data_IF_090938690613
#
_entry.id   IF_090938690613
#
_cell.length_a   1.000
_cell.length_b   1.000
_cell.length_c   1.000
_cell.angle_alpha   90.00
_cell.angle_beta   90.00
_cell.angle_gamma   90.00
#
_symmetry.space_group_name_H-M   'P 1'
#
loop_
_entity.id
_entity.type
_entity.pdbx_description
1 polymer ?
#
# COMPACT_ATOMS: atom_id res chain seq x y z
N UNK A 1 14.11 -2.03 -13.42
CA UNK A 1 14.01 -2.59 -11.81
C UNK A 1 13.98 -3.72 -11.52
N UNK A 2 15.48 -4.26 -10.54
CA UNK A 2 15.86 -5.26 -9.77
C UNK A 2 14.20 -5.35 -9.07
N UNK A 3 13.28 -7.04 -9.29
CA UNK A 3 12.36 -7.12 -8.69
C UNK A 3 12.53 -7.45 -7.45
N UNK A 4 12.78 -6.91 -6.48
CA UNK A 4 13.51 -7.68 -5.03
C UNK A 4 12.96 -9.31 -4.49
N UNK A 5 13.58 -9.77 -4.30
CA UNK A 5 13.25 -11.55 -3.77
C UNK A 5 12.91 -11.69 -2.68
N UNK A 6 11.25 -12.30 -2.28
CA UNK A 6 11.15 -12.32 -1.31
C UNK A 6 11.46 -13.38 -0.70
N UNK A 7 12.50 -13.40 0.37
CA UNK A 7 13.23 -14.31 1.00
C UNK A 7 13.50 -14.32 2.71
N UNK A 8 12.26 -13.83 3.14
CA UNK A 8 12.13 -13.47 4.43
C UNK A 8 10.48 -13.38 4.65
N UNK A 9 10.50 -13.84 6.19
CA UNK A 9 9.51 -13.95 6.52
C UNK A 9 8.56 -12.60 6.38
N UNK A 10 9.19 -11.03 7.26
CA UNK A 10 9.21 -9.91 7.53
C UNK A 10 8.75 -9.71 5.54
N UNK A 11 9.46 -9.78 4.47
CA UNK A 11 8.95 -9.45 3.12
C UNK A 11 7.74 -10.32 3.00
N UNK A 12 7.79 -11.54 3.19
CA UNK A 12 6.36 -12.29 2.58
C UNK A 12 5.13 -11.38 3.37
N UNK A 13 5.67 -11.35 4.64
CA UNK A 13 4.49 -10.77 5.20
C UNK A 13 4.21 -9.45 4.84
N UNK A 14 5.08 -8.71 5.24
CA UNK A 14 4.89 -7.00 5.05
C UNK A 14 4.38 -6.33 3.35
N UNK A 15 5.72 -6.89 2.15
CA UNK A 15 5.21 -6.96 0.99
C UNK A 15 3.88 -7.86 0.32
N UNK A 16 3.77 -8.63 0.86
CA UNK A 16 2.53 -9.92 0.97
C UNK A 16 0.89 -8.83 0.92
N UNK A 17 1.10 -8.22 1.99
CA UNK A 17 -0.13 -7.40 2.61
C UNK A 17 -0.02 -6.32 1.81
N UNK A 18 0.42 -5.40 1.32
CA UNK A 18 0.69 -3.80 0.57
C UNK A 18 0.51 -4.65 -0.82
N UNK A 19 1.02 -6.03 -1.69
CA UNK A 19 0.60 -6.20 -2.56
C UNK A 19 -0.84 -6.41 -2.32
N UNK A 20 -1.60 -7.08 -1.55
CA UNK A 20 -2.67 -7.47 -1.18
C UNK A 20 -3.73 -6.42 -1.72
N UNK A 21 -3.22 -5.27 -0.47
CA UNK A 21 -3.96 -4.29 -0.86
C UNK A 21 -4.07 -3.27 -2.23
N UNK A 22 -3.04 -3.61 -2.79
CA UNK A 22 -3.12 -2.92 -4.57
C UNK A 22 -3.28 -3.72 -5.18
N UNK A 23 -3.71 -5.13 -5.03
CA UNK A 23 -4.53 -6.51 -5.90
C UNK A 23 -3.34 -6.12 -7.07
N UNK A 24 -2.18 -6.46 -6.38
CA UNK A 24 -1.00 -7.10 -7.43
C UNK A 24 -0.17 -8.34 -6.50
N UNK A 25 0.44 -9.22 -7.32
CA UNK A 25 0.97 -10.41 -6.98
C UNK A 25 2.62 -10.25 -7.46
N UNK A 26 3.34 -10.73 -6.58
CA UNK A 26 4.72 -10.68 -6.86
C UNK A 26 5.05 -11.99 -7.45
N UNK A 27 5.80 -11.63 -8.36
CA UNK A 27 6.42 -13.11 -9.22
C UNK A 27 7.50 -13.77 -8.57
N UNK A 28 8.40 -13.01 -7.58
CA UNK A 28 9.30 -14.02 -6.99
C UNK A 28 9.61 -13.81 -5.40
N UNK A 29 8.39 -14.68 -5.11
CA UNK A 29 8.47 -15.33 -4.05
C UNK A 29 9.29 -16.67 -3.58
N UNK A 30 10.33 -16.93 -2.93
CA UNK A 30 10.75 -18.20 -2.44
C UNK A 30 10.03 -19.23 -1.60
N UNK A 31 9.99 -20.57 -1.95
CA UNK A 31 10.13 -21.34 -0.80
C UNK A 31 11.10 -21.31 0.46
N UNK A 32 10.37 -21.29 1.77
CA UNK A 32 9.25 -21.82 2.33
C UNK A 32 8.26 -20.34 2.58
N UNK A 33 8.60 -18.88 2.33
CA UNK A 33 8.13 -18.26 2.71
C UNK A 33 6.62 -17.42 1.29
N UNK A 34 6.48 -18.74 0.58
CA UNK A 34 5.01 -18.97 -0.35
C UNK A 34 3.88 -18.64 0.36
N UNK A 35 3.59 -19.03 1.15
CA UNK A 35 2.48 -19.42 1.99
C UNK A 35 2.22 -18.29 3.19
N UNK A 36 3.34 -17.83 3.48
CA UNK A 36 2.60 -16.54 4.36
C UNK A 36 2.73 -15.53 3.44
N UNK A 37 2.84 -15.31 2.18
CA UNK A 37 3.22 -14.25 1.67
C UNK A 37 1.47 -14.34 0.85
N UNK A 38 1.14 -15.21 0.33
CA UNK A 38 -0.74 -15.36 -0.33
C UNK A 38 -1.33 -15.12 1.14
N UNK A 39 -1.06 -15.98 2.46
CA UNK A 39 -2.08 -15.53 3.18
C UNK A 39 -2.04 -13.33 3.48
N UNK A 40 -1.02 -12.91 3.94
CA UNK A 40 -0.85 -11.65 4.17
C UNK A 40 -1.35 -11.15 2.82
N UNK A 41 -1.10 -11.45 1.50
CA UNK A 41 -1.85 -10.85 0.11
C UNK A 41 -3.60 -11.14 0.38
N UNK A 42 -3.82 -11.98 1.36
CA UNK A 42 -5.65 -12.57 1.03
C UNK A 42 -5.74 -10.97 1.81
N UNK A 43 -4.96 -11.17 3.65
CA UNK A 43 -5.37 -9.74 4.72
C UNK A 43 -5.46 -8.77 4.08
N UNK A 44 -4.30 -8.46 3.37
CA UNK A 44 -3.95 -7.22 2.61
C UNK A 44 -5.47 -6.71 1.64
N UNK A 45 -5.82 -7.84 1.18
CA UNK A 45 -7.20 -7.40 -0.11
C UNK A 45 -8.11 -7.31 0.81
N UNK A 46 -8.83 -7.92 1.80
CA UNK A 46 -10.04 -7.38 3.24
C UNK A 46 -9.53 -5.82 3.38
N UNK A 47 -8.57 -5.17 3.12
CA UNK A 47 -8.68 -4.03 3.76
C UNK A 47 -8.22 -3.31 2.67
N UNK A 48 -8.03 -3.78 1.50
CA UNK A 48 -7.86 -2.33 0.57
C UNK A 48 -9.03 -1.26 0.44
N UNK A 49 -10.36 -1.22 0.57
CA UNK A 49 -10.90 -0.75 0.74
C UNK A 49 -10.94 0.76 2.25
N UNK A 50 -10.44 0.41 2.86
CA UNK A 50 -9.97 0.82 3.70
C UNK A 50 -8.64 1.73 3.79
N UNK A 51 -7.62 1.57 2.95
CA UNK A 51 -6.31 2.23 2.75
C UNK A 51 -6.40 2.52 1.24
N UNK A 52 -6.89 2.36 0.32
CA UNK A 52 -6.69 2.96 -1.08
C UNK A 52 -8.57 2.97 -1.93
N UNK A 53 -8.35 3.91 -2.88
CA UNK A 53 -9.30 4.09 -3.90
C UNK A 53 -9.13 4.48 -4.74
N UNK A 54 -9.56 3.51 -5.56
CA UNK A 54 -9.27 3.23 -7.43
C UNK A 54 -10.60 3.93 -7.93
N UNK A 55 -10.34 4.85 -8.83
CA UNK A 55 -11.53 5.43 -9.88
C UNK A 55 -11.47 4.95 -10.93
N UNK A 56 -12.92 5.21 -11.85
CA UNK A 56 -12.60 4.24 -13.09
C UNK A 56 -12.12 4.45 -14.00
N UNK A 57 -11.46 5.24 -13.68
CA UNK A 57 -9.96 6.02 -14.51
C UNK A 57 -8.67 5.15 -14.38
N UNK A 58 -8.64 4.33 -13.27
CA UNK A 58 -7.16 3.85 -12.79
C UNK A 58 -6.56 4.59 -12.01
N UNK A 59 -7.22 5.76 -11.53
CA UNK A 59 -5.88 6.74 -10.45
C UNK A 59 -6.14 6.03 -8.90
N UNK A 60 -5.05 5.79 -8.64
CA UNK A 60 -5.11 5.73 -7.05
C UNK A 60 -4.83 6.27 -6.20
N UNK A 61 -5.50 6.46 -4.96
CA UNK A 61 -5.90 7.60 -3.93
C UNK A 61 -5.78 6.92 -2.91
N UNK A 62 -4.86 7.72 -2.05
CA UNK A 62 -4.11 7.11 -1.12
C UNK A 62 -5.45 7.44 0.57
N UNK A 63 -6.03 6.42 0.91
CA UNK A 63 -7.19 7.38 1.84
C UNK A 63 -6.55 7.20 3.15
N UNK A 64 -5.26 6.35 3.34
CA UNK A 64 -4.60 7.04 4.82
C UNK A 64 -4.10 8.70 4.70
N UNK A 65 -3.82 9.24 3.67
CA UNK A 65 -3.69 10.84 3.71
C UNK A 65 -4.92 11.48 3.91
N UNK A 66 -6.07 10.78 4.19
CA UNK A 66 -7.35 11.59 4.30
C UNK A 66 -7.54 11.56 5.79
N UNK A 67 -6.95 11.89 6.43
CA UNK A 67 -7.08 11.84 7.94
C UNK A 67 -7.86 12.60 8.91
N UNK A 68 -8.89 13.21 7.80
CA UNK A 68 -10.12 14.51 8.63
C UNK A 68 -11.44 14.20 6.98
N UNK A 69 -12.50 14.80 8.09
CA UNK A 69 -13.45 14.58 7.08
C UNK A 69 -13.40 15.58 5.65
N UNK A 70 -12.69 16.84 5.98
CA UNK A 70 -12.38 17.90 4.80
C UNK A 70 -11.46 17.23 4.12
N UNK A 71 -10.23 16.50 4.15
CA UNK A 71 -9.77 15.57 2.80
C UNK A 71 -10.48 14.33 2.44
N UNK A 72 -11.51 13.89 3.17
CA UNK A 72 -12.08 12.61 2.39
C UNK A 72 -13.41 13.09 1.36
N UNK A 73 -13.56 14.56 1.68
CA UNK A 73 -14.79 15.45 1.06
C UNK A 73 -13.86 15.83 -0.09
N UNK A 74 -12.45 16.11 -0.07
CA UNK A 74 -11.77 16.56 -0.98
C UNK A 74 -11.67 15.27 -1.74
N UNK A 75 -11.10 14.02 -1.28
CA UNK A 75 -11.19 13.06 -2.31
C UNK A 75 -11.82 12.36 -2.93
N UNK A 76 -13.38 12.69 -2.14
CA UNK A 76 -14.45 12.21 -3.37
C UNK A 76 -14.64 13.13 -4.37
N UNK A 77 -14.01 14.32 -4.41
CA UNK A 77 -14.07 15.65 -5.58
C UNK A 77 -13.23 15.41 -5.99
N UNK A 78 -12.02 14.92 -6.08
CA UNK A 78 -10.51 15.17 -6.77
C UNK A 78 -11.11 13.47 -7.65
N UNK A 79 -11.43 12.41 -7.32
CA UNK A 79 -11.80 10.69 -7.67
C UNK A 79 -12.32 11.63 -8.82
N UNK A 80 -13.54 12.23 -8.75
CA UNK A 80 -14.39 12.27 -9.71
C UNK A 80 -13.52 13.14 -11.05
N UNK A 81 -12.57 13.63 -11.18
CA UNK A 81 -11.88 14.92 -12.03
C UNK A 81 -10.61 14.13 -12.21
N UNK A 82 -9.32 13.26 -11.85
CA UNK A 82 -8.64 13.16 -12.25
C UNK A 82 -8.59 11.68 -13.00
N UNK A 83 -8.27 11.95 -14.24
CA UNK A 83 -7.56 11.09 -15.55
C UNK A 83 -6.24 10.56 -14.98
N UNK A 84 -5.80 9.86 -15.68
CA UNK A 84 -4.20 8.79 -15.73
C UNK A 84 -3.40 10.15 -15.93
N UNK A 85 -3.63 10.89 -17.07
CA UNK A 85 -2.52 11.80 -17.41
C UNK A 85 -2.51 12.89 -16.56
N UNK A 86 -3.77 13.38 -16.02
CA UNK A 86 -3.85 14.37 -14.51
C UNK A 86 -2.80 13.87 -13.64
N UNK A 87 -3.03 12.68 -13.01
CA UNK A 87 -2.40 11.92 -11.95
C UNK A 87 -0.76 11.86 -12.20
N UNK A 88 -0.52 12.02 -13.58
CA UNK A 88 1.19 11.90 -14.07
C UNK A 88 1.55 13.00 -14.18
N UNK A 89 1.04 13.72 -15.08
CA UNK A 89 1.48 15.18 -14.68
C UNK A 89 1.60 16.18 -13.08
N UNK A 90 1.27 15.64 -12.69
CA UNK A 90 1.40 16.49 -10.45
C UNK A 90 2.45 16.07 -10.57
N UNK A 91 3.39 17.07 -10.17
CA UNK A 91 4.49 16.87 -9.48
C UNK A 91 4.27 16.44 -7.61
N UNK A 92 4.79 14.86 -7.44
CA UNK A 92 4.62 14.66 -6.31
C UNK A 92 4.47 15.38 -4.85
N UNK A 93 5.06 17.07 -5.24
CA UNK A 93 5.12 17.30 -3.95
C UNK A 93 4.50 18.66 -4.01
N UNK A 94 3.51 19.05 -3.01
CA UNK A 94 3.73 20.48 -2.30
C UNK A 94 3.49 19.90 -0.57
N UNK A 95 4.00 20.67 0.06
CA UNK A 95 4.47 20.67 1.06
C UNK A 95 3.33 20.77 1.86
N UNK A 96 3.08 20.21 3.26
CA UNK A 96 2.21 19.96 3.99
C UNK A 96 0.54 19.40 3.49
N UNK A 97 -0.12 18.21 3.80
CA UNK A 97 -1.25 17.67 3.66
C UNK A 97 -2.05 17.40 2.42
N UNK A 98 -1.19 16.86 1.74
CA UNK A 98 -2.00 16.87 0.64
C UNK A 98 -2.24 15.20 0.41
N UNK A 99 -3.72 14.80 -0.39
CA UNK A 99 -3.73 13.64 -0.59
C UNK A 99 -2.86 12.95 -1.34
N UNK A 100 -2.37 11.83 -1.09
CA UNK A 100 -1.37 11.28 -2.31
C UNK A 100 -2.12 10.25 -3.05
N UNK A 101 -2.06 10.83 -4.20
CA UNK A 101 -2.14 10.58 -5.55
C UNK A 101 -1.97 9.98 -6.96
N UNK A 102 -2.09 8.84 -8.00
CA UNK A 102 -1.11 8.26 -8.42
C UNK A 102 -1.64 7.20 -9.49
N UNK A 103 -1.40 7.11 -10.75
CA UNK A 103 -1.72 6.38 -11.68
C UNK A 103 -0.69 4.80 -11.73
N UNK A 104 0.43 5.23 -10.89
CA UNK A 104 1.87 3.90 -10.47
C UNK A 104 1.10 3.14 -9.15
N UNK A 105 1.45 2.05 -9.60
CA UNK A 105 1.62 0.72 -8.36
C UNK A 105 2.74 0.90 -7.65
N UNK A 106 3.49 0.79 -7.99
CA UNK A 106 4.93 1.13 -7.67
C UNK A 106 5.18 2.10 -6.66
N UNK A 107 4.57 3.11 -6.96
CA UNK A 107 4.44 4.44 -6.62
C UNK A 107 3.72 4.71 -5.33
N UNK A 108 2.79 4.12 -5.23
CA UNK A 108 1.69 3.96 -4.15
C UNK A 108 2.31 2.71 -3.28
N UNK A 109 2.86 1.98 -3.77
CA UNK A 109 3.72 0.58 -2.93
C UNK A 109 4.87 1.44 -2.23
N UNK A 110 5.62 2.48 -2.78
CA UNK A 110 6.78 3.04 -2.36
C UNK A 110 6.16 4.19 -1.16
N UNK A 111 4.84 5.10 -1.13
CA UNK A 111 4.21 6.16 -0.35
C UNK A 111 4.12 4.87 0.76
N UNK A 112 2.73 4.06 0.73
CA UNK A 112 2.76 3.04 2.03
C UNK A 112 3.64 2.22 2.55
N UNK A 113 4.53 2.18 1.67
CA UNK A 113 6.59 1.52 3.26
C UNK A 113 6.80 3.01 3.37
N UNK A 114 7.03 4.22 3.02
CA UNK A 114 7.60 5.19 3.62
C UNK A 114 6.32 6.09 4.43
N UNK A 115 5.18 6.52 4.32
CA UNK A 115 4.20 7.30 5.12
C UNK A 115 3.49 6.64 5.75
N UNK A 116 2.61 5.35 5.87
CA UNK A 116 1.73 4.46 6.68
C UNK A 116 2.41 3.38 6.77
N UNK A 117 3.47 3.36 7.29
CA UNK A 117 3.43 2.20 7.69
C UNK A 117 3.27 1.35 9.65
N UNK A 118 3.05 2.68 10.64
CA UNK A 118 2.24 2.15 11.20
C UNK A 118 0.98 1.75 11.50
N UNK A 119 0.54 2.95 10.47
CA UNK A 119 -1.01 2.42 10.27
C UNK A 119 -1.66 1.01 9.52
N UNK A 120 -0.70 1.15 8.67
CA UNK A 120 -0.50 -0.69 7.84
C UNK A 120 -0.02 -1.99 9.06
N UNK A 121 1.13 -1.73 9.87
CA UNK A 121 0.96 -2.27 10.65
C UNK A 121 0.11 -2.88 11.53
N UNK A 122 -0.78 -1.72 11.94
CA UNK A 122 -1.62 -2.34 13.03
C UNK A 122 -3.13 -2.82 12.12
N UNK A 123 -3.25 -2.75 10.48
CA UNK A 123 -4.09 -3.62 9.70
C UNK A 123 -4.02 -4.97 9.84
N UNK A 124 -2.50 -5.44 9.89
CA UNK A 124 -1.82 -6.69 10.08
C UNK A 124 -2.47 -7.26 10.75
N UNK A 125 -3.14 -8.79 10.52
CA UNK A 125 -3.76 -9.42 12.11
C UNK A 125 -2.35 -10.49 12.92
N UNK A 126 -3.10 -10.25 14.14
CA UNK A 126 -1.82 -10.09 14.82
C UNK A 126 -0.91 -11.54 15.06
N UNK A 127 -1.47 -12.60 14.27
CA UNK A 127 -0.80 -14.09 14.12
C UNK A 127 0.28 -13.77 13.27
N UNK A 128 0.57 -12.97 12.25
CA UNK A 128 1.47 -12.60 11.02
C UNK A 128 2.21 -11.77 11.72
N UNK A 129 1.08 -10.82 12.71
CA UNK A 129 2.54 -9.24 13.46
C UNK A 129 3.34 -9.75 13.90
N UNK A 130 3.67 -10.88 14.93
CA UNK A 130 4.05 -11.56 15.77
C UNK A 130 5.93 -12.07 14.83
N UNK A 131 5.93 -11.87 13.51
CA UNK A 131 6.96 -12.55 12.85
C UNK A 131 7.57 -10.94 12.14
N UNK A 132 7.20 -10.00 12.37
CA UNK A 132 7.60 -9.00 12.10
C UNK A 132 8.37 -8.39 13.54
N UNK A 133 7.57 -8.62 14.45
CA UNK A 133 8.36 -8.02 15.63
C UNK A 133 9.53 -8.89 15.42
N UNK A 134 9.52 -10.15 15.59
CA UNK A 134 11.09 -10.60 15.50
C UNK A 134 11.96 -10.12 14.86
N UNK A 135 12.31 -9.40 14.03
CA UNK A 135 12.85 -8.61 13.51
C UNK A 135 13.03 -7.21 13.46
N UNK A 136 12.72 -6.00 14.24
CA UNK A 136 12.45 -4.82 15.04
C UNK A 136 13.44 -4.65 15.97
N UNK A 137 14.26 -6.02 16.57
CA UNK A 137 14.83 -5.89 17.64
C UNK A 137 15.95 -6.30 17.48
N UNK A 138 16.39 -6.08 16.15
CA UNK A 138 18.02 -6.78 15.92
C UNK A 138 19.06 -6.24 15.68
N UNK A 139 18.76 -4.95 15.55
CA UNK A 139 19.22 -3.85 15.05
C UNK A 139 19.31 -2.35 16.00
#
# INVERSE_FOLDING_TARGET
MVEAKIDSYYKAIWYGFIDGILGVRCKRVSQPYLWMYREAWNEGSKVRDKVIYVNGHGVIFCKLCANTKLRELFLRKLAKIYTVDKAKRRKRTGASKALFITAHISAMKTHLNKKHRSELYWLIPAHLRKYLVTLAFTF
#
